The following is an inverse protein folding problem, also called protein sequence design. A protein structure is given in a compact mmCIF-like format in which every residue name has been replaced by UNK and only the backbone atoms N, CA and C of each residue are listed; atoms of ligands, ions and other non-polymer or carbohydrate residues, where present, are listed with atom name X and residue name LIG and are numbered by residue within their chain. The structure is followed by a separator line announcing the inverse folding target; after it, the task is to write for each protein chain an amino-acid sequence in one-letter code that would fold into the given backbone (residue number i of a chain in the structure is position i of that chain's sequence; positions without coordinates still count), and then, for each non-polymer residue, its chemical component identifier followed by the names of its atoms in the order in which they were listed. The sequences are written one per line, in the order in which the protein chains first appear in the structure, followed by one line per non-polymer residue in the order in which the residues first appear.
data_IF_461676909659
#
_entry.id   IF_461676909659
#
_cell.length_a   1.000
_cell.length_b   1.000
_cell.length_c   1.000
_cell.angle_alpha   90.00
_cell.angle_beta   90.00
_cell.angle_gamma   90.00
#
_symmetry.space_group_name_H-M   'P 1'
#
loop_
_entity.id
_entity.type
_entity.pdbx_description
1 polymer ?
#
# COMPACT_ATOMS: atom_id res chain seq x y z
N UNK A 1 9.23 22.28 -22.07
CA UNK A 1 8.56 22.09 -20.31
C UNK A 1 8.50 20.27 -20.07
N UNK A 2 9.37 20.12 -19.06
CA UNK A 2 8.80 18.60 -18.86
C UNK A 2 8.04 18.65 -17.53
N UNK A 3 7.32 18.16 -17.00
CA UNK A 3 6.47 17.47 -15.79
C UNK A 3 6.55 16.37 -15.39
N UNK A 4 7.56 16.36 -14.24
CA UNK A 4 7.61 14.94 -13.18
C UNK A 4 6.48 14.83 -12.18
N UNK A 5 6.35 13.72 -11.99
CA UNK A 5 5.54 13.47 -10.86
C UNK A 5 6.06 12.64 -10.17
N UNK A 6 6.13 12.96 -8.60
CA UNK A 6 6.94 12.34 -8.23
C UNK A 6 5.75 11.32 -6.89
N UNK A 7 5.77 10.13 -7.22
CA UNK A 7 4.77 8.85 -6.70
C UNK A 7 5.45 9.40 -5.32
N UNK A 8 6.77 8.86 -5.09
CA UNK A 8 7.17 8.55 -3.57
C UNK A 8 6.36 9.70 -2.65
N UNK A 9 6.36 10.90 -3.42
CA UNK A 9 6.08 12.27 -2.47
C UNK A 9 4.35 12.24 -2.19
N UNK A 10 3.76 11.52 -3.22
CA UNK A 10 2.27 11.48 -2.95
C UNK A 10 1.93 10.10 -2.25
N UNK A 11 2.62 9.30 -2.00
CA UNK A 11 2.44 8.01 -1.00
C UNK A 11 3.10 8.21 0.39
N UNK A 12 3.72 9.18 0.22
CA UNK A 12 4.42 9.90 1.63
C UNK A 12 3.92 11.03 2.27
N UNK A 13 2.79 11.46 1.94
CA UNK A 13 2.31 12.26 2.26
C UNK A 13 1.23 12.43 3.05
N UNK A 14 1.73 13.17 4.30
CA UNK A 14 1.21 13.38 5.93
C UNK A 14 -0.56 13.64 5.91
N UNK A 15 -1.08 14.58 5.01
CA UNK A 15 -2.08 15.10 5.27
C UNK A 15 -3.07 14.28 4.54
N UNK A 16 -2.26 12.80 3.92
CA UNK A 16 -3.13 11.57 3.16
C UNK A 16 -3.17 10.46 4.02
N UNK A 17 -1.78 10.22 4.36
CA UNK A 17 -1.99 8.82 5.32
C UNK A 17 -0.77 9.37 6.25
N UNK A 18 -1.16 9.39 7.52
CA UNK A 18 -0.35 9.67 9.38
C UNK A 18 -0.04 8.44 9.51
N UNK A 19 1.82 8.44 10.14
CA UNK A 19 2.74 7.83 10.45
C UNK A 19 3.34 6.95 9.66
N UNK A 20 3.51 7.73 8.16
CA UNK A 20 4.31 6.49 7.09
C UNK A 20 5.83 6.30 7.29
N UNK A 21 6.55 6.43 8.42
CA UNK A 21 7.96 6.27 8.19
C UNK A 21 7.83 5.11 9.33
N UNK A 22 6.89 4.37 10.14
CA UNK A 22 6.47 3.13 10.61
C UNK A 22 5.56 2.02 10.08
N UNK A 23 6.10 1.44 9.49
CA UNK A 23 5.34 -0.19 9.03
C UNK A 23 4.36 -0.37 10.28
N UNK A 24 3.04 0.11 9.60
CA UNK A 24 1.48 -0.58 10.49
C UNK A 24 0.86 -1.46 9.61
N UNK A 25 1.01 -2.54 9.79
CA UNK A 25 0.03 -3.56 8.98
C UNK A 25 -1.04 -3.82 8.83
N UNK A 26 -1.58 -3.19 10.08
CA UNK A 26 -3.13 -2.56 10.29
C UNK A 26 -3.54 -1.74 9.70
N UNK A 27 -2.77 -0.15 9.34
CA UNK A 27 -3.24 0.90 8.91
C UNK A 27 -4.56 0.76 8.25
N UNK A 28 -4.47 0.42 7.31
CA UNK A 28 -5.29 0.40 5.89
C UNK A 28 -6.74 -0.31 6.93
N UNK A 29 -6.31 -1.52 7.39
CA UNK A 29 -7.44 -1.53 8.17
C UNK A 29 -8.39 -0.85 9.47
N UNK A 30 -7.93 -0.03 10.15
CA UNK A 30 -8.09 0.76 11.26
C UNK A 30 -8.39 1.79 10.28
N UNK A 31 -8.19 2.51 9.27
CA UNK A 31 -9.08 3.43 8.42
C UNK A 31 -10.10 3.07 7.80
N UNK A 32 -10.39 1.44 7.43
CA UNK A 32 -11.85 0.81 7.31
C UNK A 32 -12.51 1.05 8.34
N UNK A 33 -12.32 1.03 9.63
CA UNK A 33 -13.50 0.65 10.79
C UNK A 33 -13.73 2.30 10.75
N UNK A 34 -12.37 3.09 11.18
CA UNK A 34 -12.65 4.35 11.25
C UNK A 34 -14.00 5.39 9.97
N UNK A 35 -15.32 4.83 9.92
CA UNK A 35 -16.36 5.33 9.12
C UNK A 35 -16.17 6.50 8.46
N UNK A 36 -15.84 7.31 8.86
CA UNK A 36 -16.12 8.71 8.78
C UNK A 36 -15.67 9.51 7.79
N UNK A 37 -14.70 9.61 6.60
CA UNK A 37 -14.26 10.00 5.65
C UNK A 37 -13.82 9.26 4.77
N UNK A 38 -12.56 8.10 5.28
CA UNK A 38 -11.71 7.61 4.46
C UNK A 38 -11.97 6.45 4.08
N UNK A 39 -13.30 5.75 4.27
CA UNK A 39 -14.14 4.24 3.59
C UNK A 39 -13.39 4.58 2.35
N UNK A 40 -13.64 5.32 1.32
CA UNK A 40 -12.96 5.78 -0.21
C UNK A 40 -11.99 5.03 -0.29
N UNK A 41 -10.70 6.04 0.58
CA UNK A 41 -9.34 5.60 0.43
C UNK A 41 -8.89 4.46 0.58
N UNK A 42 -9.78 3.47 1.81
CA UNK A 42 -9.49 1.96 2.14
C UNK A 42 -9.72 1.07 1.02
N UNK A 43 -11.58 1.44 0.46
CA UNK A 43 -12.34 0.71 -0.85
C UNK A 43 -10.93 0.69 -1.87
N UNK A 44 -10.31 1.87 -1.98
CA UNK A 44 -9.49 2.30 -2.70
C UNK A 44 -8.46 1.58 -3.05
N UNK A 45 -7.21 1.66 -1.90
CA UNK A 45 -6.51 0.76 -1.60
C UNK A 45 -6.43 -0.74 -2.01
N UNK A 46 -7.71 -1.01 -1.77
CA UNK A 46 -7.72 -2.56 -1.96
C UNK A 46 -8.96 -2.74 -3.58
N UNK A 47 -9.45 -2.15 -4.43
CA UNK A 47 -10.20 -2.16 -5.36
C UNK A 47 -9.69 -1.57 -6.63
N UNK A 48 -10.24 -2.28 -7.83
CA UNK A 48 -9.20 -1.92 -9.13
C UNK A 48 -9.72 -0.68 -10.14
N UNK A 49 -9.74 0.62 -8.77
CA UNK A 49 -10.61 2.01 -9.47
C UNK A 49 -8.94 3.11 -9.12
N UNK A 50 -8.24 3.46 -10.42
CA UNK A 50 -7.15 4.43 -10.17
C UNK A 50 -7.39 6.09 -9.23
N UNK A 51 -6.66 5.95 -8.51
CA UNK A 51 -6.68 7.34 -7.57
C UNK A 51 -5.59 8.03 -7.46
N UNK A 52 -6.00 9.63 -7.10
CA UNK A 52 -4.30 10.32 -7.13
C UNK A 52 -3.75 10.02 -5.75
N UNK A 53 -4.43 9.72 -4.80
CA UNK A 53 -3.91 9.83 -3.34
C UNK A 53 -2.91 8.83 -3.34
N UNK A 54 -3.04 7.76 -4.00
CA UNK A 54 -2.21 6.13 -3.78
C UNK A 54 -1.86 5.92 -5.20
N UNK A 55 -0.45 5.89 -5.60
CA UNK A 55 0.12 6.29 -6.72
C UNK A 55 1.04 5.07 -7.03
N UNK A 56 1.28 3.76 -6.44
CA UNK A 56 2.02 2.70 -6.28
C UNK A 56 2.11 1.99 -7.59
N UNK A 57 0.51 1.77 -8.23
CA UNK A 57 1.15 1.23 -9.77
C UNK A 57 0.37 1.89 -10.89
N UNK A 58 1.27 3.59 -10.97
CA UNK A 58 0.71 4.65 -11.69
C UNK A 58 -0.71 4.98 -11.30
N UNK A 59 -0.74 6.11 -12.42
CA UNK A 59 -2.31 6.63 -12.38
C UNK A 59 -3.08 6.73 -14.02
N UNK A 60 -4.12 6.81 -14.33
CA UNK A 60 -5.12 6.73 -15.62
C UNK A 60 -4.73 5.80 -16.53
N UNK A 61 -4.56 6.78 -18.04
CA UNK A 61 -3.75 5.79 -19.10
C UNK A 61 -2.38 5.18 -19.25
N UNK A 62 -1.88 5.72 -17.90
CA UNK A 62 -0.28 4.97 -17.94
C UNK A 62 0.04 4.51 -16.35
N UNK A 63 -1.40 3.44 -15.43
CA UNK A 63 -1.21 2.88 -14.74
C UNK A 63 -1.05 1.78 -14.88
N UNK A 64 -0.21 0.66 -14.13
CA UNK A 64 0.21 -0.71 -14.81
C UNK A 64 -1.47 -1.48 -14.90
N UNK A 65 -1.21 -2.08 -15.79
CA UNK A 65 -2.19 -2.92 -16.39
C UNK A 65 -2.38 -3.97 -15.36
N UNK A 66 -1.00 -4.77 -14.91
CA UNK A 66 -1.18 -6.09 -14.06
C UNK A 66 -1.98 -5.68 -12.84
N UNK A 67 -1.79 -4.73 -12.26
CA UNK A 67 -1.94 -4.34 -10.73
C UNK A 67 -3.00 -4.83 -10.51
N UNK A 68 -4.21 -5.20 -10.50
CA UNK A 68 -4.91 -6.12 -10.03
C UNK A 68 -4.54 -7.46 -10.04
N UNK A 69 -3.72 -8.42 -10.85
CA UNK A 69 -3.20 -9.74 -10.94
C UNK A 69 -2.22 -9.52 -9.84
N UNK A 70 -1.41 -8.34 -9.59
CA UNK A 70 -0.03 -8.34 -8.76
C UNK A 70 -0.39 -8.29 -7.52
N UNK A 71 -1.25 -7.43 -7.14
CA UNK A 71 -2.64 -7.18 -6.06
C UNK A 71 -2.67 -8.89 -5.23
N UNK A 72 -3.52 -9.73 -5.97
CA UNK A 72 -4.14 -10.90 -5.70
C UNK A 72 -2.93 -11.85 -5.69
N UNK A 73 -1.77 -11.40 -6.86
CA UNK A 73 -0.50 -12.46 -6.35
C UNK A 73 0.12 -12.64 -5.21
N UNK A 74 0.13 -11.05 -4.57
CA UNK A 74 1.20 -11.12 -3.29
C UNK A 74 -0.35 -11.63 -2.21
N UNK A 75 -1.43 -11.20 -2.22
CA UNK A 75 -2.36 -11.92 -1.31
C UNK A 75 -1.65 -13.31 -1.21
N UNK A 76 -2.10 -13.90 -2.13
CA UNK A 76 -1.63 -15.47 -2.27
C UNK A 76 -1.00 -15.84 -1.80
N UNK A 77 0.72 -15.24 -1.91
CA UNK A 77 2.03 -15.23 -1.62
C UNK A 77 1.92 -15.35 0.16
N UNK A 78 1.35 -14.28 0.43
CA UNK A 78 1.72 -13.60 1.83
C UNK A 78 0.84 -14.83 2.71
N UNK A 79 -0.65 -15.00 2.04
CA UNK A 79 -1.58 -15.99 2.60
C UNK A 79 -0.57 -17.27 2.70
N UNK A 80 -0.02 -18.06 1.80
CA UNK A 80 0.98 -19.27 1.34
C UNK A 80 2.13 -18.84 2.99
N UNK A 81 2.72 -17.89 3.28
CA UNK A 81 3.78 -17.69 4.16
C UNK A 81 3.28 -17.87 4.96
N UNK A 82 2.65 -17.41 5.46
CA UNK A 82 1.65 -16.91 7.07
C UNK A 82 1.16 -18.42 7.18
N UNK A 83 0.38 -19.38 6.86
CA UNK A 83 0.25 -20.66 6.81
C UNK A 83 0.96 -21.58 6.91
N UNK A 84 2.35 -21.48 6.69
CA UNK A 84 2.99 -22.85 6.26
C UNK A 84 4.40 -22.26 7.12
N UNK A 85 4.72 -20.97 7.71
CA UNK A 85 5.90 -20.80 8.05
C UNK A 85 5.96 -19.76 9.02
N UNK A 86 6.60 -19.69 10.44
CA UNK A 86 6.79 -19.27 11.65
C UNK A 86 8.04 -18.17 10.57
N UNK A 87 8.02 -16.70 10.52
CA UNK A 87 8.86 -15.57 9.72
C UNK A 87 9.52 -14.87 11.14
N UNK A 88 11.09 -14.89 11.40
CA UNK A 88 11.66 -14.18 12.28
C UNK A 88 13.11 -13.39 11.36
N UNK A 89 13.49 -12.60 12.09
CA UNK A 89 14.28 -11.53 11.23
C UNK A 89 15.71 -12.62 11.44
N UNK A 90 16.90 -12.48 11.16
CA UNK A 90 18.01 -13.37 11.48
C UNK A 90 18.85 -12.55 13.11
N UNK A 91 19.47 -13.89 14.17
CA UNK A 91 19.79 -13.20 15.57
C UNK A 91 20.75 -11.90 15.15
N UNK A 92 20.36 -10.86 15.82
CA UNK A 92 21.18 -9.88 16.03
C UNK A 92 20.99 -8.59 15.31
N UNK A 93 19.91 -8.79 14.10
CA UNK A 93 19.21 -8.22 13.54
C UNK A 93 17.77 -7.35 13.62
N UNK A 94 17.45 -6.11 13.94
CA UNK A 94 16.84 -5.59 13.68
C UNK A 94 15.64 -4.72 12.79
N UNK A 95 16.34 -4.25 11.91
CA UNK A 95 15.65 -3.61 10.72
C UNK A 95 16.11 -3.71 9.18
N UNK A 96 15.62 -3.50 7.97
CA UNK A 96 16.40 -2.66 7.29
C UNK A 96 17.39 -1.54 7.12
N UNK A 97 18.70 -1.67 7.26
CA UNK A 97 19.62 -1.00 7.48
C UNK A 97 19.73 -0.94 9.31
#
# INVERSE_FOLDING_TARGET
MFIKVLNKGINKDLEILLNLDVFNTLHFYKLYKEKDQLVEVVNQAQSARERTTYLTFSYSKHACPGWVFAVNKIKIVVANLLCHYDMKLVEGVNGRY
#
